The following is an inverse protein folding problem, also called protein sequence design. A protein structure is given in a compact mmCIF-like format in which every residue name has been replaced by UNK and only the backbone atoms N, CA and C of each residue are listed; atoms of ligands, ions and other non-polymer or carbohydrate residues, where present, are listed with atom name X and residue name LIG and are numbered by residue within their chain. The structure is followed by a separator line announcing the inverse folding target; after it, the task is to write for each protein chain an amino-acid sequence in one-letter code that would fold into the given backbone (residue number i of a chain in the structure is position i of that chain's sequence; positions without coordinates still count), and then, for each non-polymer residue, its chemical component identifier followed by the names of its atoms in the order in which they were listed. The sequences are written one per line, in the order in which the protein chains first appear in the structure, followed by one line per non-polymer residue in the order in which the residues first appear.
data_IF_792172229916
#
_entry.id   IF_792172229916
#
_cell.length_a   1.000
_cell.length_b   1.000
_cell.length_c   1.000
_cell.angle_alpha   90.00
_cell.angle_beta   90.00
_cell.angle_gamma   90.00
#
_symmetry.space_group_name_H-M   'P 1'
#
loop_
_entity.id
_entity.type
_entity.pdbx_description
1 polymer ?
#
# COMPACT_ATOMS: atom_id res chain seq x y z
N UNK A 1 -6.70 -11.14 9.72
CA UNK A 1 -6.57 -9.52 10.72
C UNK A 1 -5.38 -9.33 11.71
N UNK A 2 -4.27 -10.66 11.10
CA UNK A 2 -3.01 -10.61 12.08
C UNK A 2 -2.25 -9.23 12.04
N UNK A 3 -2.20 -8.56 11.03
CA UNK A 3 -1.55 -7.59 10.74
C UNK A 3 -1.75 -5.92 11.70
N UNK A 4 -3.40 -6.28 11.97
CA UNK A 4 -4.30 -5.05 13.00
C UNK A 4 -3.94 -5.46 14.18
N UNK A 5 -4.07 -6.73 14.47
CA UNK A 5 -3.76 -7.13 16.03
C UNK A 5 -1.94 -6.99 16.64
N UNK A 6 -1.44 -6.74 15.68
CA UNK A 6 -0.06 -6.61 15.99
C UNK A 6 0.56 -5.09 15.53
N UNK A 7 -0.59 -4.41 15.11
CA UNK A 7 0.24 -3.12 14.19
C UNK A 7 1.02 -2.15 15.39
N UNK A 8 0.56 -2.21 16.71
CA UNK A 8 1.54 -1.60 17.97
C UNK A 8 2.85 -1.82 18.10
N UNK A 9 3.11 -3.23 17.33
CA UNK A 9 4.84 -3.72 17.27
C UNK A 9 5.54 -2.54 15.77
N UNK A 10 4.69 -2.37 15.26
CA UNK A 10 5.54 -1.54 14.07
C UNK A 10 5.44 0.05 14.29
N UNK A 11 6.41 0.49 13.82
CA UNK A 11 6.30 2.29 13.94
C UNK A 11 5.79 2.41 12.67
N UNK A 12 4.57 2.72 12.44
CA UNK A 12 3.88 2.90 11.46
C UNK A 12 3.44 4.50 11.38
N UNK A 13 3.39 4.69 9.92
CA UNK A 13 2.46 6.10 9.14
C UNK A 13 1.06 5.46 9.13
N UNK A 14 -0.02 6.10 9.54
CA UNK A 14 -1.86 6.13 9.08
C UNK A 14 -2.44 7.17 8.44
N UNK A 15 -3.40 7.14 7.54
CA UNK A 15 -4.00 8.48 7.53
C UNK A 15 -5.48 7.45 7.55
N UNK A 16 -6.48 8.25 7.63
CA UNK A 16 -8.30 7.78 7.75
C UNK A 16 -8.35 8.77 7.59
N UNK A 17 -9.51 8.84 6.55
CA UNK A 17 -10.61 9.89 6.34
C UNK A 17 -12.02 9.44 6.81
N UNK A 18 -12.64 10.20 7.14
CA UNK A 18 -14.25 10.12 7.96
C UNK A 18 -14.92 11.76 6.58
N UNK A 19 -15.79 11.12 6.27
CA UNK A 19 -17.18 11.80 5.70
C UNK A 19 -18.47 11.34 6.36
N UNK A 20 -18.89 12.67 6.38
CA UNK A 20 -20.70 13.16 7.28
C UNK A 20 -19.66 12.06 8.61
N UNK A 21 -18.89 12.10 9.44
CA UNK A 21 -18.54 11.61 10.92
C UNK A 21 -18.50 10.30 10.66
N UNK A 22 -18.07 9.01 9.55
CA UNK A 22 -18.40 8.03 9.19
C UNK A 22 -16.82 7.62 9.08
N UNK A 23 -16.25 6.68 9.13
CA UNK A 23 -14.94 6.40 8.25
C UNK A 23 -15.35 5.55 6.74
N UNK A 24 -14.80 6.56 6.49
CA UNK A 24 -14.66 6.11 4.46
C UNK A 24 -13.62 5.42 4.22
N UNK A 25 -12.24 6.06 4.56
CA UNK A 25 -11.47 5.13 4.20
C UNK A 25 -10.01 4.43 5.04
N UNK A 26 -9.16 3.94 5.30
CA UNK A 26 -7.81 3.95 6.07
C UNK A 26 -6.74 3.42 4.98
N UNK A 27 -5.69 3.85 4.85
CA UNK A 27 -4.18 3.77 4.98
C UNK A 27 -3.01 3.74 5.28
N UNK A 28 -2.54 2.48 6.06
CA UNK A 28 -1.18 2.68 6.35
C UNK A 28 -0.10 1.77 5.90
N UNK A 29 1.11 2.10 6.29
CA UNK A 29 2.55 1.56 5.96
C UNK A 29 3.52 1.49 6.93
N UNK A 30 4.69 1.12 7.11
CA UNK A 30 6.08 0.68 7.83
C UNK A 30 7.02 0.82 6.93
N UNK A 31 8.04 1.91 7.76
CA UNK A 31 9.32 1.31 7.28
C UNK A 31 10.01 0.03 7.08
N UNK A 32 10.55 -0.30 5.87
CA UNK A 32 11.64 -1.37 5.93
C UNK A 32 12.96 -1.26 5.84
N UNK A 33 13.63 -1.75 6.63
CA UNK A 33 14.92 -1.58 7.10
C UNK A 33 15.66 -1.50 5.86
N UNK A 34 15.54 -2.09 4.51
CA UNK A 34 16.17 -1.59 3.10
C UNK A 34 15.56 -0.30 2.84
N UNK A 35 15.88 0.74 3.62
CA UNK A 35 15.46 1.96 3.04
C UNK A 35 14.37 2.26 2.23
N UNK A 36 13.62 1.16 1.76
CA UNK A 36 12.22 1.23 1.38
C UNK A 36 10.98 1.35 2.62
N UNK A 37 9.62 2.31 1.86
CA UNK A 37 8.58 1.67 2.41
C UNK A 37 7.62 0.69 1.95
N UNK A 38 7.43 -0.41 3.00
CA UNK A 38 5.96 -0.61 2.20
C UNK A 38 4.46 -0.36 2.81
N UNK A 39 4.11 -0.15 1.97
CA UNK A 39 2.32 0.17 1.88
C UNK A 39 1.89 -1.45 2.13
N UNK A 40 1.46 -1.56 3.63
CA UNK A 40 0.80 -2.47 3.97
C UNK A 40 -0.82 -3.02 3.84
N UNK A 41 -1.61 -1.77 3.77
CA UNK A 41 -2.68 -1.94 3.97
C UNK A 41 -3.91 -0.14 3.29
N UNK A 42 -4.84 -0.73 2.65
CA UNK A 42 -5.56 0.50 2.47
C UNK A 42 -6.82 -0.11 1.94
N UNK A 43 -7.75 0.63 2.45
CA UNK A 43 -9.39 0.61 2.67
C UNK A 43 -9.63 1.80 2.27
N UNK A 44 -11.01 1.38 1.25
CA UNK A 44 -11.77 2.46 1.31
C UNK A 44 -12.89 1.64 0.92
N UNK A 45 -14.16 2.51 0.94
CA UNK A 45 -15.17 3.13 0.90
C UNK A 45 -15.56 3.48 -0.98
N UNK A 46 -16.07 2.16 -1.58
CA UNK A 46 -16.08 2.19 -3.01
C UNK A 46 -16.80 3.33 -3.10
N UNK A 47 -17.96 3.39 -2.51
CA UNK A 47 -19.02 4.60 -3.47
C UNK A 47 -18.81 6.16 -3.77
N UNK A 48 -17.32 6.64 -2.56
CA UNK A 48 -16.51 7.18 -3.08
C UNK A 48 -15.44 7.48 -4.32
N UNK A 49 -15.96 7.66 -5.23
CA UNK A 49 -15.24 8.00 -6.34
C UNK A 49 -13.87 8.84 -6.03
N UNK A 50 -12.19 8.08 -6.65
CA UNK A 50 -11.20 9.33 -6.33
C UNK A 50 -10.61 8.77 -4.85
N UNK A 51 -11.48 8.23 -3.87
CA UNK A 51 -10.96 7.59 -2.59
C UNK A 51 -9.70 7.31 -2.26
N UNK A 52 -9.50 6.19 -3.70
CA UNK A 52 -8.24 5.34 -3.51
C UNK A 52 -6.88 6.05 -3.86
N UNK A 53 -6.92 7.06 -4.50
CA UNK A 53 -6.40 8.21 -5.02
C UNK A 53 -5.59 9.46 -4.28
N UNK A 54 -6.77 9.51 -3.45
CA UNK A 54 -6.69 10.70 -2.97
C UNK A 54 -6.31 9.91 -1.04
N UNK A 55 -5.83 8.91 -0.71
CA UNK A 55 -5.70 8.04 0.27
C UNK A 55 -4.20 7.76 -0.15
N UNK A 56 -3.46 7.56 -0.86
CA UNK A 56 -2.16 7.34 -1.58
C UNK A 56 -1.40 8.42 -1.83
N UNK A 57 -1.96 9.13 -2.39
CA UNK A 57 -1.09 10.54 -2.26
C UNK A 57 -1.30 11.39 -0.88
N UNK A 58 -1.94 11.48 0.01
CA UNK A 58 -2.12 11.79 1.66
C UNK A 58 -0.99 10.83 2.20
N UNK A 59 -0.93 9.53 1.99
CA UNK A 59 -0.05 8.54 2.41
C UNK A 59 1.58 8.87 1.91
N UNK A 60 1.80 9.19 0.71
CA UNK A 60 2.75 9.41 -0.11
C UNK A 60 3.72 10.50 0.89
N UNK A 61 2.60 11.48 0.89
CA UNK A 61 2.89 13.00 1.84
C UNK A 61 3.97 12.59 3.33
N UNK A 62 3.24 11.36 4.15
CA UNK A 62 4.23 10.95 5.17
C UNK A 62 5.43 10.45 5.17
N UNK A 63 5.50 10.29 4.04
CA UNK A 63 6.93 9.65 3.50
C UNK A 63 7.86 10.75 2.44
N UNK A 64 7.69 11.81 2.85
CA UNK A 64 8.26 12.75 1.94
C UNK A 64 9.98 12.72 2.13
N UNK A 65 10.76 12.12 2.98
CA UNK A 65 11.55 12.18 3.41
C UNK A 65 12.58 10.89 2.86
N UNK A 66 11.59 10.17 1.99
CA UNK A 66 12.27 9.32 1.45
C UNK A 66 12.54 9.22 0.13
N UNK A 67 13.47 8.04 -0.48
CA UNK A 67 13.46 8.37 -2.50
C UNK A 67 12.40 7.68 -2.78
N UNK A 68 12.13 6.66 -2.22
CA UNK A 68 11.18 5.72 -2.93
C UNK A 68 9.87 5.34 -1.97
N UNK A 69 8.57 4.96 -2.52
CA UNK A 69 7.44 4.54 -1.72
C UNK A 69 6.46 3.51 -2.77
N UNK A 70 6.42 2.28 -2.29
CA UNK A 70 6.12 1.31 -2.92
C UNK A 70 4.41 1.64 -3.14
N UNK A 71 3.97 1.13 -4.30
CA UNK A 71 2.46 0.71 -4.30
C UNK A 71 2.09 -0.66 -4.10
N UNK A 72 3.06 -1.57 -3.33
CA UNK A 72 2.60 -3.01 -3.44
C UNK A 72 2.87 -3.67 -4.61
N UNK A 73 2.82 -5.03 -3.81
CA UNK A 73 3.13 -5.94 -5.33
C UNK A 73 2.29 -5.88 -6.36
N UNK A 74 2.61 -6.61 -7.49
CA UNK A 74 2.07 -6.60 -8.58
C UNK A 74 0.56 -7.39 -8.36
N UNK A 75 -0.57 -7.73 -9.13
CA UNK A 75 -1.70 -8.66 -9.05
C UNK A 75 -2.33 -8.67 -10.56
N UNK A 76 -2.74 -10.18 -10.68
CA UNK A 76 -3.75 -10.17 -12.00
C UNK A 76 -4.86 -9.24 -12.03
N UNK A 77 -5.70 -8.73 -11.47
CA UNK A 77 -6.62 -7.71 -11.12
C UNK A 77 -6.56 -6.91 -12.30
N UNK A 78 -6.94 -6.28 -13.23
CA UNK A 78 -6.51 -5.51 -14.53
C UNK A 78 -7.04 -4.23 -13.75
N UNK A 79 -8.17 -3.75 -12.95
CA UNK A 79 -8.03 -2.56 -12.49
C UNK A 79 -7.09 -2.24 -11.54
N UNK A 80 -6.12 -3.18 -10.55
CA UNK A 80 -5.31 -2.64 -10.09
C UNK A 80 -4.08 -2.06 -10.67
N UNK A 81 -3.91 -3.71 -11.75
CA UNK A 81 -2.87 -3.23 -12.50
C UNK A 81 -2.62 -1.75 -13.40
N UNK A 82 -3.83 -1.30 -13.77
CA UNK A 82 -3.95 0.18 -14.53
C UNK A 82 -3.93 1.09 -13.79
N UNK A 83 -4.48 0.90 -12.59
CA UNK A 83 -4.44 2.30 -11.04
C UNK A 83 -3.03 2.67 -11.11
N UNK A 84 -1.99 1.24 -10.86
CA UNK A 84 -0.67 1.39 -10.36
C UNK A 84 -0.06 1.86 -11.27
N UNK A 85 -0.35 1.48 -12.68
CA UNK A 85 0.82 2.20 -14.24
C UNK A 85 0.18 3.71 -13.86
N UNK A 86 -0.94 3.96 -13.71
CA UNK A 86 -1.15 5.34 -13.72
C UNK A 86 -0.58 6.19 -12.83
N UNK A 87 -0.45 5.91 -11.82
CA UNK A 87 0.76 6.30 -10.90
C UNK A 87 2.51 6.40 -10.99
N UNK A 88 2.85 6.28 -12.47
CA UNK A 88 3.90 6.51 -12.81
C UNK A 88 5.09 5.45 -12.24
N UNK A 89 4.85 4.42 -12.03
CA UNK A 89 6.29 3.59 -10.79
C UNK A 89 7.60 3.52 -11.67
N UNK A 90 8.57 4.78 -10.92
CA UNK A 90 9.96 5.01 -11.67
C UNK A 90 10.69 3.08 -11.21
N UNK A 91 10.41 2.49 -10.89
CA UNK A 91 10.57 0.99 -10.54
C UNK A 91 9.78 0.14 -10.23
N UNK A 92 10.07 -1.01 -10.74
CA UNK A 92 9.10 -2.06 -10.78
C UNK A 92 10.33 -3.53 -10.82
N UNK A 93 9.85 -4.03 -9.51
CA UNK A 93 10.95 -5.33 -8.93
C UNK A 93 10.10 -6.38 -9.40
N UNK A 94 10.64 -7.56 -9.90
CA UNK A 94 10.25 -8.76 -10.05
C UNK A 94 10.61 -9.30 -9.15
N UNK A 95 9.90 -10.25 -8.81
CA UNK A 95 10.27 -11.80 -7.84
C UNK A 95 10.25 -12.80 -8.29
N UNK A 96 11.21 -13.77 -8.23
CA UNK A 96 11.16 -15.17 -8.67
C UNK A 96 11.22 -15.72 -7.48
N UNK A 97 10.24 -16.75 -7.52
CA UNK A 97 10.36 -17.91 -6.46
C UNK A 97 10.69 -19.04 -6.95
N UNK A 98 12.28 -18.91 -6.17
CA UNK A 98 13.34 -20.65 -6.32
C UNK A 98 12.82 -21.43 -5.93
N UNK A 99 11.82 -22.57 -6.72
CA UNK A 99 11.86 -23.87 -6.20
C UNK A 99 12.83 -24.85 -6.03
N UNK A 100 13.75 -24.98 -4.66
CA UNK A 100 14.78 -25.29 -4.73
C UNK A 100 13.74 -26.95 -3.77
N UNK A 101 13.33 -27.68 -4.80
CA UNK A 101 13.10 -29.40 -4.27
C UNK A 101 11.67 -29.50 -3.90
N UNK A 102 10.58 -29.93 -5.16
CA UNK A 102 9.61 -29.89 -4.73
C UNK A 102 9.18 -31.36 -5.17
N UNK A 103 8.98 -32.46 -4.55
CA UNK A 103 8.47 -33.91 -5.76
C UNK A 103 7.56 -33.58 -6.89
N UNK A 104 7.74 -33.92 -7.72
CA UNK A 104 6.48 -33.85 -8.89
C UNK A 104 5.75 -35.24 -8.97
#
# INVERSE_FOLDING_TARGET
MYCVKNLKKYLIKQIYIEINGKLAGLAWGVFHPSDNWIGLHMKVNYKYKGLSRFLHHERAKLFKDRKLFTLGTGTREAGITQYKTELDPILKKEYFYILTGGKK
#
